data_IF_985272239282
#
_entry.id   IF_985272239282
#
_cell.length_a   1.000
_cell.length_b   1.000
_cell.length_c   1.000
_cell.angle_alpha   90.00
_cell.angle_beta   90.00
_cell.angle_gamma   90.00
#
_symmetry.space_group_name_H-M   'P 1'
#
loop_
_entity.id
_entity.type
_entity.pdbx_description
1 polymer ?
2 non-polymer ?
3 water ?
#
# COMPACT_ATOMS: atom_id res chain seq x y z
N UNK A 4 5.85 23.63 19.39
CA UNK A 4 5.06 22.42 19.59
C UNK A 4 4.99 21.60 18.31
N UNK A 5 4.91 20.29 18.45
CA UNK A 5 4.90 19.39 17.30
C UNK A 5 3.55 19.43 16.60
N UNK A 6 3.57 19.77 15.32
CA UNK A 6 2.34 19.98 14.57
C UNK A 6 1.95 18.78 13.73
N UNK A 7 2.68 17.67 13.88
CA UNK A 7 2.37 16.46 13.15
C UNK A 7 2.56 16.62 11.64
N UNK A 8 1.45 16.63 10.91
CA UNK A 8 1.52 16.79 9.47
C UNK A 8 1.33 18.25 9.04
N UNK A 9 1.28 19.15 10.03
CA UNK A 9 0.96 20.53 9.76
C UNK A 9 2.16 21.42 9.54
N UNK A 10 1.95 22.49 8.78
CA UNK A 10 3.02 23.42 8.43
C UNK A 10 2.53 24.87 8.47
N UNK A 11 1.43 25.11 9.18
CA UNK A 11 0.87 26.45 9.28
C UNK A 11 0.35 26.73 10.69
N UNK A 12 1.08 26.28 11.70
CA UNK A 12 0.79 26.64 13.07
C UNK A 12 -0.23 25.80 13.83
N UNK A 13 -0.96 24.93 13.14
CA UNK A 13 -1.91 24.05 13.82
C UNK A 13 -1.51 22.61 13.64
N UNK A 14 -2.03 21.75 14.50
CA UNK A 14 -1.65 20.36 14.46
C UNK A 14 -2.58 19.57 13.55
N UNK A 15 -1.98 18.78 12.66
CA UNK A 15 -2.70 17.85 11.81
C UNK A 15 -2.28 16.43 12.17
N UNK A 16 -3.25 15.56 12.39
CA UNK A 16 -2.96 14.17 12.71
C UNK A 16 -4.07 13.24 12.22
N UNK A 17 -3.79 11.94 12.21
CA UNK A 17 -4.77 10.95 11.76
C UNK A 17 -5.57 10.34 12.91
N UNK A 18 -5.13 10.53 14.15
CA UNK A 18 -5.86 9.99 15.30
C UNK A 18 -7.13 10.79 15.58
N UNK A 19 -7.93 10.33 16.53
CA UNK A 19 -9.24 10.93 16.81
C UNK A 19 -9.27 11.92 17.98
N UNK A 20 -8.17 12.06 18.73
CA UNK A 20 -8.23 12.80 19.99
C UNK A 20 -7.41 14.10 20.03
N UNK A 21 -6.52 14.29 19.06
CA UNK A 21 -5.88 15.59 18.91
C UNK A 21 -5.92 16.02 17.44
N UNK A 22 -5.34 17.17 17.14
CA UNK A 22 -5.32 17.67 15.78
C UNK A 22 -6.67 18.20 15.32
N UNK A 23 -7.57 18.44 16.27
CA UNK A 23 -8.90 18.92 15.96
C UNK A 23 -8.96 20.45 15.96
N UNK A 24 -9.88 21.04 15.18
CA UNK A 24 -9.96 22.50 15.13
C UNK A 24 -10.33 23.14 16.46
N UNK A 25 -9.61 24.21 16.81
CA UNK A 25 -9.89 24.98 18.01
C UNK A 25 -11.28 25.60 17.94
N UNK A 26 -12.12 25.37 18.97
CA UNK A 26 -13.45 25.99 19.01
C UNK A 26 -13.46 27.50 18.73
N UNK A 27 -12.44 28.21 19.20
CA UNK A 27 -12.37 29.65 18.99
C UNK A 27 -11.95 29.96 17.56
N UNK A 28 -11.19 29.05 16.95
CA UNK A 28 -10.83 29.19 15.54
C UNK A 28 -12.06 28.97 14.67
N UNK A 29 -12.78 27.88 14.91
CA UNK A 29 -14.01 27.59 14.19
C UNK A 29 -14.97 28.77 14.26
N UNK A 30 -14.97 29.46 15.39
CA UNK A 30 -15.90 30.55 15.61
C UNK A 30 -15.42 31.83 14.92
N UNK A 31 -14.25 31.76 14.29
CA UNK A 31 -13.71 32.88 13.53
C UNK A 31 -13.94 32.72 12.04
N UNK A 32 -14.57 31.60 11.64
CA UNK A 32 -14.89 31.37 10.24
C UNK A 32 -15.73 32.52 9.70
N UNK A 33 -15.58 32.79 8.41
CA UNK A 33 -16.18 33.96 7.77
C UNK A 33 -17.69 33.99 7.90
N UNK A 34 -18.34 32.84 7.68
CA UNK A 34 -19.79 32.78 7.63
C UNK A 34 -20.35 31.81 8.66
N UNK A 35 -21.56 32.10 9.13
CA UNK A 35 -22.27 31.21 10.04
C UNK A 35 -22.57 29.90 9.32
N UNK A 36 -22.68 29.97 8.00
CA UNK A 36 -22.95 28.80 7.18
C UNK A 36 -21.81 27.80 7.26
N UNK A 37 -20.58 28.30 7.25
CA UNK A 37 -19.41 27.44 7.38
C UNK A 37 -19.31 26.84 8.77
N UNK A 38 -19.78 27.58 9.76
CA UNK A 38 -19.71 27.10 11.14
C UNK A 38 -20.61 25.89 11.35
N UNK A 39 -21.80 25.94 10.74
CA UNK A 39 -22.73 24.81 10.82
C UNK A 39 -22.16 23.61 10.10
N UNK A 40 -21.57 23.85 8.93
CA UNK A 40 -20.95 22.78 8.15
C UNK A 40 -19.88 22.08 8.98
N UNK A 41 -18.92 22.86 9.50
CA UNK A 41 -17.84 22.29 10.28
C UNK A 41 -18.36 21.63 11.54
N UNK A 42 -19.42 22.19 12.10
CA UNK A 42 -20.02 21.63 13.30
C UNK A 42 -20.61 20.25 13.01
N UNK A 43 -21.08 20.05 11.79
CA UNK A 43 -21.65 18.76 11.40
C UNK A 43 -20.56 17.78 11.00
N UNK A 44 -19.46 18.29 10.46
CA UNK A 44 -18.33 17.44 10.09
C UNK A 44 -17.68 16.83 11.33
N UNK A 45 -17.77 17.54 12.44
CA UNK A 45 -17.16 17.10 13.68
C UNK A 45 -18.08 16.15 14.45
N UNK A 46 -19.32 16.05 14.02
CA UNK A 46 -20.25 15.07 14.56
C UNK A 46 -20.05 13.72 13.89
N UNK A 47 -20.65 12.68 14.48
CA UNK A 47 -20.44 11.31 14.02
C UNK A 47 -21.51 10.85 13.04
N UNK A 48 -22.72 11.36 13.19
CA UNK A 48 -23.83 10.98 12.33
C UNK A 48 -23.42 11.11 10.87
N UNK A 49 -23.28 9.96 10.21
CA UNK A 49 -22.75 9.92 8.85
C UNK A 49 -23.64 10.66 7.87
N UNK A 50 -24.95 10.61 8.11
CA UNK A 50 -25.90 11.26 7.21
C UNK A 50 -25.73 12.77 7.22
N UNK A 51 -25.73 13.37 8.40
CA UNK A 51 -25.58 14.82 8.51
C UNK A 51 -24.17 15.24 8.07
N UNK A 52 -23.21 14.35 8.29
CA UNK A 52 -21.83 14.61 7.89
C UNK A 52 -21.70 14.58 6.36
N UNK A 53 -22.35 13.61 5.73
CA UNK A 53 -22.31 13.49 4.28
C UNK A 53 -22.99 14.70 3.66
N UNK A 54 -24.02 15.21 4.33
CA UNK A 54 -24.73 16.39 3.87
C UNK A 54 -23.88 17.66 4.07
N UNK A 55 -23.09 17.68 5.13
CA UNK A 55 -22.20 18.81 5.38
C UNK A 55 -21.19 18.95 4.26
N UNK A 56 -20.56 17.84 3.88
CA UNK A 56 -19.58 17.85 2.80
C UNK A 56 -20.21 18.26 1.48
N UNK A 57 -21.43 17.77 1.22
CA UNK A 57 -22.13 18.11 -0.01
C UNK A 57 -22.35 19.62 -0.09
N UNK A 58 -22.88 20.20 0.99
CA UNK A 58 -23.06 21.63 1.07
C UNK A 58 -21.74 22.35 0.82
N UNK A 59 -20.67 21.86 1.46
CA UNK A 59 -19.36 22.45 1.32
C UNK A 59 -18.86 22.35 -0.12
N UNK A 60 -19.03 21.18 -0.71
CA UNK A 60 -18.56 20.95 -2.08
C UNK A 60 -19.24 21.89 -3.08
N UNK A 61 -20.49 22.24 -2.79
CA UNK A 61 -21.26 23.09 -3.69
C UNK A 61 -20.84 24.55 -3.53
N UNK A 62 -20.61 24.98 -2.30
CA UNK A 62 -20.13 26.32 -2.03
C UNK A 62 -18.85 26.59 -2.82
N UNK A 63 -18.01 25.57 -2.94
CA UNK A 63 -16.74 25.71 -3.62
C UNK A 63 -16.93 25.70 -5.13
N UNK A 64 -17.98 25.04 -5.61
CA UNK A 64 -18.28 25.05 -7.04
C UNK A 64 -18.56 26.48 -7.49
N UNK A 65 -19.49 27.13 -6.81
CA UNK A 65 -19.76 28.55 -7.05
C UNK A 65 -18.73 29.39 -6.30
N UNK A 66 -17.46 29.13 -6.57
CA UNK A 66 -16.35 29.75 -5.86
C UNK A 66 -16.31 31.26 -6.06
N UNK A 67 -16.59 31.69 -7.29
CA UNK A 67 -16.48 33.09 -7.66
C UNK A 67 -17.33 33.97 -6.73
N UNK A 68 -18.49 33.45 -6.33
CA UNK A 68 -19.41 34.22 -5.49
C UNK A 68 -19.06 34.14 -4.02
N UNK A 69 -18.40 33.05 -3.62
CA UNK A 69 -18.08 32.81 -2.23
C UNK A 69 -16.57 32.70 -1.98
N UNK A 70 -15.79 33.48 -2.73
CA UNK A 70 -14.34 33.42 -2.62
C UNK A 70 -13.88 33.79 -1.20
N UNK A 71 -14.54 34.76 -0.58
CA UNK A 71 -14.16 35.21 0.74
C UNK A 71 -14.44 34.17 1.83
N UNK A 72 -15.29 33.19 1.53
CA UNK A 72 -15.60 32.14 2.50
C UNK A 72 -14.35 31.31 2.80
N UNK A 73 -13.51 31.13 1.79
CA UNK A 73 -12.40 30.19 1.88
C UNK A 73 -11.09 30.91 2.16
N UNK A 74 -11.06 31.63 3.27
CA UNK A 74 -9.89 32.38 3.68
C UNK A 74 -8.94 31.50 4.50
N UNK A 75 -7.90 32.12 5.06
CA UNK A 75 -6.89 31.41 5.81
C UNK A 75 -7.47 30.66 7.02
N UNK A 76 -8.53 31.20 7.59
CA UNK A 76 -9.17 30.55 8.72
C UNK A 76 -9.79 29.25 8.24
N UNK A 77 -10.54 29.33 7.15
CA UNK A 77 -11.15 28.13 6.59
C UNK A 77 -10.10 27.07 6.30
N UNK A 78 -9.03 27.46 5.62
CA UNK A 78 -8.01 26.50 5.21
C UNK A 78 -7.32 25.83 6.39
N UNK A 79 -7.06 26.60 7.44
CA UNK A 79 -6.49 26.05 8.65
C UNK A 79 -7.41 24.96 9.19
N UNK A 80 -8.67 25.32 9.43
CA UNK A 80 -9.64 24.38 9.96
C UNK A 80 -9.77 23.15 9.08
N UNK A 81 -9.98 23.38 7.79
CA UNK A 81 -10.16 22.28 6.85
C UNK A 81 -8.95 21.37 6.84
N UNK A 82 -7.75 21.94 6.84
CA UNK A 82 -6.54 21.14 6.81
C UNK A 82 -6.49 20.15 7.99
N UNK A 83 -7.20 20.46 9.07
CA UNK A 83 -7.18 19.60 10.24
C UNK A 83 -8.20 18.45 10.17
N UNK A 84 -9.40 18.71 9.66
CA UNK A 84 -10.43 17.66 9.62
C UNK A 84 -10.28 16.77 8.38
N UNK A 85 -9.79 17.34 7.29
CA UNK A 85 -9.50 16.59 6.07
C UNK A 85 -8.69 15.33 6.38
N UNK A 86 -7.69 15.49 7.24
CA UNK A 86 -6.82 14.39 7.64
C UNK A 86 -7.58 13.30 8.37
N UNK A 87 -8.80 13.61 8.81
CA UNK A 87 -9.59 12.68 9.60
C UNK A 87 -10.71 12.10 8.75
N UNK A 88 -11.20 12.89 7.82
CA UNK A 88 -12.24 12.45 6.91
C UNK A 88 -11.74 11.39 5.92
N UNK A 89 -10.43 11.41 5.60
CA UNK A 89 -9.90 10.49 4.60
C UNK A 89 -9.57 9.12 5.18
N UNK A 90 -9.98 8.86 6.41
CA UNK A 90 -9.86 7.53 6.98
C UNK A 90 -11.23 7.05 7.42
N UNK A 91 -12.26 7.77 7.00
CA UNK A 91 -13.63 7.37 7.26
C UNK A 91 -13.90 5.97 6.71
N UNK A 92 -14.72 5.21 7.42
CA UNK A 92 -15.07 3.87 6.98
C UNK A 92 -16.14 3.90 5.87
N UNK A 93 -16.68 5.09 5.61
CA UNK A 93 -17.60 5.28 4.49
C UNK A 93 -16.82 5.93 3.35
N UNK A 94 -16.68 5.21 2.24
CA UNK A 94 -15.86 5.71 1.14
C UNK A 94 -16.49 6.95 0.52
N UNK A 95 -17.79 7.09 0.72
CA UNK A 95 -18.50 8.30 0.28
C UNK A 95 -17.80 9.52 0.89
N UNK A 96 -17.59 9.48 2.21
CA UNK A 96 -16.91 10.56 2.92
C UNK A 96 -15.52 10.79 2.34
N UNK A 97 -14.80 9.70 2.09
CA UNK A 97 -13.42 9.81 1.63
C UNK A 97 -13.34 10.40 0.23
N UNK A 98 -14.25 9.95 -0.64
CA UNK A 98 -14.33 10.48 -2.00
C UNK A 98 -14.53 11.99 -1.99
N UNK A 99 -15.60 12.43 -1.34
CA UNK A 99 -15.95 13.84 -1.31
C UNK A 99 -14.83 14.69 -0.69
N UNK A 100 -14.25 14.22 0.41
CA UNK A 100 -13.18 14.96 1.09
C UNK A 100 -12.00 15.21 0.16
N UNK A 101 -11.60 14.17 -0.58
CA UNK A 101 -10.51 14.29 -1.54
C UNK A 101 -10.91 15.23 -2.66
N UNK A 102 -12.17 15.16 -3.08
CA UNK A 102 -12.68 16.01 -4.14
C UNK A 102 -12.62 17.48 -3.73
N UNK A 103 -13.13 17.77 -2.53
CA UNK A 103 -13.16 19.13 -2.01
C UNK A 103 -11.76 19.75 -2.01
N UNK A 104 -10.79 19.01 -1.47
CA UNK A 104 -9.45 19.53 -1.34
C UNK A 104 -8.85 19.81 -2.72
N UNK A 105 -8.94 18.84 -3.62
CA UNK A 105 -8.44 18.98 -4.98
C UNK A 105 -9.08 20.19 -5.66
N UNK A 106 -10.37 20.40 -5.43
CA UNK A 106 -11.06 21.59 -5.96
C UNK A 106 -10.41 22.87 -5.46
N UNK A 107 -10.17 22.95 -4.15
CA UNK A 107 -9.58 24.15 -3.54
C UNK A 107 -8.23 24.47 -4.17
N UNK A 108 -7.42 23.43 -4.39
CA UNK A 108 -6.10 23.63 -4.99
C UNK A 108 -6.26 24.23 -6.38
N UNK A 109 -7.33 23.84 -7.07
CA UNK A 109 -7.57 24.32 -8.43
C UNK A 109 -8.18 25.71 -8.44
N UNK A 110 -9.12 25.96 -7.53
CA UNK A 110 -9.87 27.22 -7.51
C UNK A 110 -9.14 28.32 -6.74
N UNK A 111 -7.94 28.02 -6.26
CA UNK A 111 -7.25 28.89 -5.32
C UNK A 111 -5.75 28.81 -5.53
N UNK A 112 -5.36 28.48 -6.76
CA UNK A 112 -3.99 28.09 -7.10
C UNK A 112 -2.88 28.73 -6.26
N UNK A 113 -2.66 30.02 -6.44
CA UNK A 113 -1.52 30.68 -5.81
C UNK A 113 -1.84 31.19 -4.40
N UNK A 114 -3.13 31.21 -4.05
CA UNK A 114 -3.55 31.70 -2.75
C UNK A 114 -3.57 30.57 -1.73
N UNK A 115 -3.24 29.36 -2.18
CA UNK A 115 -3.26 28.19 -1.32
C UNK A 115 -1.86 27.57 -1.24
N UNK A 116 -0.85 28.30 -1.69
CA UNK A 116 0.49 27.78 -1.77
C UNK A 116 1.04 27.38 -0.40
N UNK A 117 0.66 28.11 0.64
CA UNK A 117 1.15 27.82 1.99
C UNK A 117 0.73 26.43 2.45
N UNK A 118 -0.35 25.92 1.87
CA UNK A 118 -0.98 24.70 2.37
C UNK A 118 -0.68 23.45 1.55
N UNK A 119 0.12 23.56 0.49
CA UNK A 119 0.40 22.40 -0.36
C UNK A 119 1.11 21.29 0.42
N UNK A 120 2.02 21.67 1.31
CA UNK A 120 2.70 20.69 2.14
C UNK A 120 1.73 19.95 3.07
N UNK A 121 0.56 20.53 3.28
CA UNK A 121 -0.45 19.92 4.15
C UNK A 121 -1.52 19.17 3.37
N UNK A 122 -1.64 19.44 2.07
CA UNK A 122 -2.71 18.86 1.26
C UNK A 122 -2.19 17.79 0.29
N UNK A 123 -1.10 18.10 -0.40
CA UNK A 123 -0.56 17.22 -1.43
C UNK A 123 -0.26 15.82 -0.88
N UNK A 124 0.36 15.72 0.31
CA UNK A 124 0.63 14.37 0.80
C UNK A 124 -0.64 13.54 0.99
N UNK A 125 -1.70 14.17 1.50
CA UNK A 125 -2.97 13.46 1.73
C UNK A 125 -3.71 13.22 0.42
N UNK A 126 -3.55 14.12 -0.55
CA UNK A 126 -4.18 13.93 -1.85
C UNK A 126 -3.58 12.69 -2.49
N UNK A 127 -2.26 12.62 -2.50
CA UNK A 127 -1.54 11.51 -3.10
C UNK A 127 -1.82 10.22 -2.34
N UNK A 128 -2.03 10.31 -1.03
CA UNK A 128 -2.41 9.13 -0.25
C UNK A 128 -3.74 8.57 -0.75
N UNK A 129 -4.62 9.47 -1.19
CA UNK A 129 -5.92 9.08 -1.72
C UNK A 129 -5.77 8.30 -3.02
N UNK A 130 -4.83 8.74 -3.85
CA UNK A 130 -4.56 8.06 -5.11
C UNK A 130 -3.89 6.71 -4.87
N UNK A 131 -3.44 6.46 -3.64
CA UNK A 131 -2.75 5.23 -3.31
C UNK A 131 -3.63 4.25 -2.55
N UNK A 132 -4.93 4.51 -2.56
CA UNK A 132 -5.89 3.64 -1.91
C UNK A 132 -6.10 2.37 -2.75
N UNK A 133 -5.95 1.21 -2.11
CA UNK A 133 -6.08 -0.08 -2.79
C UNK A 133 -7.44 -0.25 -3.43
N UNK A 134 -8.46 0.41 -2.88
CA UNK A 134 -9.77 0.40 -3.51
C UNK A 134 -9.73 1.32 -4.72
N UNK A 135 -9.84 0.71 -5.90
CA UNK A 135 -9.76 1.43 -7.17
C UNK A 135 -10.89 2.45 -7.31
N UNK A 136 -12.03 2.17 -6.66
CA UNK A 136 -13.18 3.07 -6.75
C UNK A 136 -12.95 4.37 -5.98
N UNK A 137 -11.89 4.42 -5.17
CA UNK A 137 -11.51 5.64 -4.48
C UNK A 137 -10.27 6.26 -5.12
N UNK A 138 -9.26 5.43 -5.38
CA UNK A 138 -7.98 5.93 -5.88
C UNK A 138 -8.08 6.48 -7.30
N UNK A 139 -8.91 5.88 -8.15
CA UNK A 139 -8.97 6.31 -9.54
C UNK A 139 -9.69 7.67 -9.69
N UNK A 140 -10.89 7.82 -9.09
CA UNK A 140 -11.51 9.14 -9.14
C UNK A 140 -10.60 10.26 -8.58
N UNK A 141 -9.82 9.94 -7.56
CA UNK A 141 -8.91 10.92 -6.99
C UNK A 141 -7.81 11.28 -7.99
N UNK A 142 -7.35 10.30 -8.75
CA UNK A 142 -6.27 10.51 -9.70
C UNK A 142 -6.74 11.31 -10.90
N UNK A 143 -7.98 11.08 -11.33
CA UNK A 143 -8.54 11.80 -12.46
C UNK A 143 -8.75 13.26 -12.10
N UNK A 144 -9.20 13.49 -10.87
CA UNK A 144 -9.41 14.85 -10.36
C UNK A 144 -8.08 15.58 -10.25
N UNK A 145 -7.09 14.90 -9.69
CA UNK A 145 -5.76 15.48 -9.50
C UNK A 145 -5.12 15.81 -10.84
N UNK A 146 -5.22 14.86 -11.76
CA UNK A 146 -4.67 15.02 -13.10
C UNK A 146 -5.28 16.23 -13.77
N UNK A 147 -6.60 16.33 -13.70
CA UNK A 147 -7.32 17.44 -14.31
C UNK A 147 -6.90 18.75 -13.66
N UNK A 148 -6.64 18.71 -12.35
CA UNK A 148 -6.25 19.90 -11.60
C UNK A 148 -4.98 20.54 -12.16
N UNK A 149 -4.12 19.74 -12.79
CA UNK A 149 -2.90 20.26 -13.40
C UNK A 149 -2.96 20.15 -14.92
N UNK A 150 -4.16 20.26 -15.47
CA UNK A 150 -4.38 20.27 -16.92
C UNK A 150 -3.69 19.10 -17.62
N UNK A 151 -3.85 17.91 -17.06
CA UNK A 151 -3.35 16.68 -17.68
C UNK A 151 -1.87 16.77 -18.04
N UNK A 152 -1.12 17.57 -17.29
CA UNK A 152 0.31 17.71 -17.51
C UNK A 152 1.07 16.64 -16.72
N UNK A 153 1.60 15.60 -17.40
CA UNK A 153 2.23 14.49 -16.69
C UNK A 153 3.40 14.91 -15.81
N UNK A 154 4.27 15.77 -16.33
CA UNK A 154 5.45 16.21 -15.60
C UNK A 154 5.06 17.02 -14.36
N UNK A 155 3.87 17.62 -14.39
CA UNK A 155 3.39 18.43 -13.29
C UNK A 155 3.01 17.56 -12.09
N UNK A 156 2.60 16.33 -12.36
CA UNK A 156 2.26 15.39 -11.30
C UNK A 156 3.52 14.71 -10.78
N UNK A 157 4.39 14.31 -11.71
CA UNK A 157 5.64 13.66 -11.35
C UNK A 157 6.51 14.57 -10.49
N UNK A 158 6.34 15.88 -10.68
CA UNK A 158 7.11 16.86 -9.92
C UNK A 158 6.71 16.79 -8.44
N UNK A 159 5.44 16.50 -8.19
CA UNK A 159 4.92 16.46 -6.83
C UNK A 159 5.68 15.45 -5.96
N UNK A 160 5.99 14.28 -6.53
CA UNK A 160 6.67 13.23 -5.76
C UNK A 160 8.09 13.66 -5.41
N UNK A 161 8.64 14.59 -6.19
CA UNK A 161 9.98 15.11 -5.91
C UNK A 161 9.90 16.26 -4.91
N UNK A 162 9.10 17.27 -5.24
CA UNK A 162 8.98 18.46 -4.43
C UNK A 162 8.63 18.11 -2.98
N UNK A 163 7.58 17.31 -2.81
CA UNK A 163 7.03 17.05 -1.48
C UNK A 163 7.50 15.72 -0.89
N UNK A 164 8.68 15.29 -1.30
CA UNK A 164 9.30 14.08 -0.78
C UNK A 164 9.25 14.00 0.74
N UNK A 165 9.81 15.01 1.40
CA UNK A 165 9.95 14.98 2.86
C UNK A 165 8.60 14.87 3.57
N UNK A 166 7.61 15.61 3.10
CA UNK A 166 6.29 15.59 3.71
C UNK A 166 5.62 14.24 3.47
N UNK A 167 5.75 13.71 2.27
CA UNK A 167 5.21 12.38 1.96
C UNK A 167 5.79 11.32 2.88
N UNK A 168 7.10 11.37 3.06
CA UNK A 168 7.75 10.42 3.94
C UNK A 168 7.27 10.62 5.38
N UNK A 169 7.02 11.88 5.75
CA UNK A 169 6.55 12.18 7.10
C UNK A 169 5.15 11.60 7.32
N UNK A 170 4.33 11.67 6.29
CA UNK A 170 2.99 11.07 6.35
C UNK A 170 3.08 9.55 6.54
N UNK A 171 4.00 8.89 5.84
CA UNK A 171 4.18 7.44 6.01
C UNK A 171 4.60 7.17 7.46
N UNK A 172 5.58 7.91 7.95
CA UNK A 172 6.06 7.76 9.32
C UNK A 172 4.91 7.90 10.31
N UNK A 173 4.08 8.92 10.09
CA UNK A 173 2.89 9.15 10.89
C UNK A 173 2.03 7.89 10.99
N UNK A 174 1.79 7.25 9.84
CA UNK A 174 0.89 6.10 9.77
C UNK A 174 1.53 4.84 10.33
N UNK A 175 2.77 4.57 9.93
CA UNK A 175 3.41 3.30 10.26
C UNK A 175 3.93 3.31 11.69
N UNK A 176 4.57 4.40 12.08
CA UNK A 176 5.30 4.47 13.33
C UNK A 176 4.50 5.14 14.44
N UNK A 177 3.92 6.30 14.16
CA UNK A 177 3.30 7.12 15.20
C UNK A 177 1.88 6.69 15.56
N UNK A 178 1.18 6.04 14.65
CA UNK A 178 -0.22 5.68 14.91
C UNK A 178 -0.38 4.16 14.90
N UNK A 179 -1.54 3.73 15.37
CA UNK A 179 -1.85 2.32 15.45
C UNK A 179 -3.37 2.17 15.39
N UNK A 180 -3.85 0.93 15.50
CA UNK A 180 -5.27 0.64 15.37
C UNK A 180 -6.13 1.44 16.35
N UNK A 181 -5.68 1.53 17.59
CA UNK A 181 -6.49 2.13 18.64
C UNK A 181 -6.45 3.66 18.65
N UNK A 182 -5.42 4.26 18.07
CA UNK A 182 -5.38 5.72 17.99
C UNK A 182 -6.08 6.22 16.73
N UNK A 183 -6.14 5.37 15.71
CA UNK A 183 -6.77 5.71 14.44
C UNK A 183 -8.28 5.51 14.52
N UNK A 184 -8.71 4.57 15.36
CA UNK A 184 -10.13 4.31 15.56
C UNK A 184 -10.51 4.44 17.03
N UNK A 185 -11.61 5.12 17.31
CA UNK A 185 -12.06 5.32 18.67
C UNK A 185 -12.85 4.11 19.13
N UNK A 186 -12.32 3.40 20.14
CA UNK A 186 -12.94 2.16 20.63
C UNK A 186 -14.36 2.40 21.14
N UNK A 187 -14.68 3.65 21.45
CA UNK A 187 -16.03 4.00 21.89
C UNK A 187 -17.07 3.65 20.84
N UNK A 188 -16.73 3.86 19.56
CA UNK A 188 -17.70 3.73 18.48
C UNK A 188 -17.28 2.71 17.41
N UNK A 189 -16.26 1.92 17.71
CA UNK A 189 -15.76 0.93 16.75
C UNK A 189 -15.37 -0.37 17.45
N UNK A 190 -15.77 -1.49 16.84
CA UNK A 190 -15.38 -2.80 17.33
C UNK A 190 -13.92 -3.05 17.01
N UNK A 191 -13.32 -4.05 17.62
CA UNK A 191 -11.92 -4.37 17.38
C UNK A 191 -11.72 -4.71 15.91
N UNK A 192 -12.71 -5.36 15.30
CA UNK A 192 -12.63 -5.77 13.90
C UNK A 192 -12.59 -4.57 12.97
N UNK A 193 -13.52 -3.64 13.17
CA UNK A 193 -13.58 -2.44 12.34
C UNK A 193 -12.28 -1.63 12.47
N UNK A 194 -11.71 -1.61 13.68
CA UNK A 194 -10.45 -0.91 13.90
C UNK A 194 -9.31 -1.59 13.16
N UNK A 195 -9.27 -2.91 13.24
CA UNK A 195 -8.29 -3.67 12.45
C UNK A 195 -8.41 -3.35 10.97
N UNK A 196 -9.64 -3.32 10.46
CA UNK A 196 -9.85 -3.08 9.03
C UNK A 196 -9.44 -1.66 8.65
N UNK A 197 -9.79 -0.71 9.51
CA UNK A 197 -9.49 0.69 9.25
C UNK A 197 -7.98 0.92 9.14
N UNK A 198 -7.24 0.44 10.13
CA UNK A 198 -5.79 0.58 10.10
C UNK A 198 -5.23 -0.12 8.87
N UNK A 199 -5.62 -1.38 8.67
CA UNK A 199 -5.20 -2.15 7.50
C UNK A 199 -5.27 -1.34 6.21
N UNK A 200 -6.43 -0.76 5.95
CA UNK A 200 -6.63 0.04 4.74
C UNK A 200 -5.68 1.24 4.68
N UNK A 201 -5.52 1.96 5.78
CA UNK A 201 -4.68 3.15 5.78
C UNK A 201 -3.20 2.79 5.58
N UNK A 202 -2.70 1.80 6.30
CA UNK A 202 -1.28 1.49 6.24
C UNK A 202 -0.94 0.87 4.88
N UNK A 203 -1.88 0.12 4.33
CA UNK A 203 -1.72 -0.41 2.98
C UNK A 203 -1.48 0.72 2.00
N UNK A 204 -2.24 1.80 2.14
CA UNK A 204 -2.07 2.98 1.31
C UNK A 204 -0.67 3.56 1.48
N UNK A 205 -0.21 3.58 2.73
CA UNK A 205 1.08 4.17 3.07
C UNK A 205 2.21 3.37 2.45
N UNK A 206 2.03 2.06 2.34
CA UNK A 206 3.03 1.21 1.70
C UNK A 206 3.08 1.54 0.20
N UNK A 207 1.92 1.57 -0.45
CA UNK A 207 1.88 1.89 -1.87
C UNK A 207 2.45 3.28 -2.13
N UNK A 208 2.17 4.21 -1.23
CA UNK A 208 2.69 5.56 -1.34
C UNK A 208 4.20 5.56 -1.17
N UNK A 209 4.69 4.67 -0.30
CA UNK A 209 6.12 4.52 -0.09
C UNK A 209 6.78 3.94 -1.34
N UNK A 210 6.11 2.99 -1.97
CA UNK A 210 6.61 2.39 -3.20
C UNK A 210 6.76 3.46 -4.27
N UNK A 211 5.70 4.24 -4.49
CA UNK A 211 5.73 5.26 -5.52
C UNK A 211 6.81 6.29 -5.22
N UNK A 212 7.10 6.50 -3.95
CA UNK A 212 8.12 7.45 -3.55
C UNK A 212 9.50 6.98 -4.00
N UNK A 213 9.72 5.67 -3.96
CA UNK A 213 10.97 5.08 -4.43
C UNK A 213 11.07 5.11 -5.95
N UNK A 214 9.94 4.91 -6.61
CA UNK A 214 9.91 4.89 -8.07
C UNK A 214 10.27 6.27 -8.61
N UNK A 215 9.63 7.31 -8.07
CA UNK A 215 9.78 8.66 -8.61
C UNK A 215 11.07 9.33 -8.17
N UNK A 216 11.78 8.75 -7.22
CA UNK A 216 12.97 9.38 -6.67
C UNK A 216 14.13 8.39 -6.56
N UNK A 217 15.26 8.73 -7.16
CA UNK A 217 16.46 7.91 -7.12
C UNK A 217 17.21 8.15 -5.81
N UNK A 218 17.30 9.41 -5.42
CA UNK A 218 18.04 9.82 -4.23
C UNK A 218 17.14 9.95 -3.02
N UNK A 219 16.21 9.02 -2.87
CA UNK A 219 15.29 9.03 -1.74
C UNK A 219 15.97 8.40 -0.52
N UNK A 220 16.84 7.43 -0.77
CA UNK A 220 17.51 6.70 0.30
C UNK A 220 18.55 7.55 1.02
N UNK A 221 19.12 8.51 0.30
CA UNK A 221 20.22 9.32 0.83
C UNK A 221 19.72 10.48 1.69
N UNK A 222 18.77 11.25 1.15
CA UNK A 222 18.24 12.41 1.85
C UNK A 222 17.64 12.03 3.21
N UNK A 223 16.58 11.22 3.17
CA UNK A 223 15.83 10.88 4.38
C UNK A 223 16.10 9.44 4.83
N UNK A 224 17.36 9.12 5.11
CA UNK A 224 17.73 7.77 5.51
C UNK A 224 17.16 7.43 6.89
N UNK A 225 17.44 8.29 7.86
CA UNK A 225 17.02 8.06 9.25
C UNK A 225 15.53 7.74 9.34
N UNK A 226 14.73 8.47 8.59
CA UNK A 226 13.29 8.33 8.64
C UNK A 226 12.84 7.05 7.94
N UNK A 227 13.45 6.75 6.79
CA UNK A 227 13.16 5.51 6.08
C UNK A 227 13.44 4.30 6.98
N UNK A 228 14.47 4.43 7.82
CA UNK A 228 14.90 3.36 8.69
C UNK A 228 13.84 3.04 9.76
N UNK A 229 13.29 4.07 10.37
CA UNK A 229 12.35 3.86 11.48
C UNK A 229 11.03 3.33 10.89
N UNK A 230 10.73 3.73 9.67
CA UNK A 230 9.55 3.24 8.96
C UNK A 230 9.68 1.75 8.66
N UNK A 231 10.77 1.36 8.01
CA UNK A 231 10.96 -0.02 7.57
C UNK A 231 11.38 -0.96 8.69
N UNK A 232 11.73 -0.40 9.85
CA UNK A 232 12.17 -1.21 10.99
C UNK A 232 10.99 -1.58 11.88
N UNK A 233 9.92 -0.81 11.77
CA UNK A 233 8.70 -1.06 12.53
C UNK A 233 8.10 -2.40 12.13
N UNK A 234 7.23 -2.95 12.98
CA UNK A 234 6.62 -4.25 12.70
C UNK A 234 5.27 -4.11 12.00
N UNK A 235 4.89 -2.88 11.66
CA UNK A 235 3.54 -2.63 11.17
C UNK A 235 3.35 -2.98 9.70
N UNK A 236 4.32 -2.60 8.86
CA UNK A 236 4.24 -2.89 7.44
C UNK A 236 4.26 -4.40 7.21
N UNK A 237 5.15 -5.08 7.90
CA UNK A 237 5.39 -6.51 7.69
C UNK A 237 4.25 -7.34 8.24
N UNK A 238 3.36 -6.70 9.00
CA UNK A 238 2.18 -7.38 9.54
C UNK A 238 1.15 -7.63 8.44
N UNK A 239 1.29 -6.92 7.31
CA UNK A 239 0.39 -7.09 6.18
C UNK A 239 0.66 -8.39 5.44
N UNK A 240 1.75 -9.06 5.79
CA UNK A 240 2.09 -10.36 5.21
C UNK A 240 1.35 -11.49 5.91
N UNK A 241 0.35 -11.15 6.71
CA UNK A 241 -0.45 -12.16 7.40
C UNK A 241 -1.79 -12.36 6.69
N UNK A 242 -2.02 -13.59 6.22
CA UNK A 242 -3.28 -13.92 5.59
C UNK A 242 -4.40 -13.97 6.64
N UNK A 243 -5.60 -13.56 6.24
CA UNK A 243 -6.76 -13.60 7.12
C UNK A 243 -7.99 -14.03 6.32
N UNK A 244 -8.87 -14.79 6.95
CA UNK A 244 -10.01 -15.37 6.26
C UNK A 244 -10.90 -14.32 5.62
N UNK A 245 -11.00 -13.15 6.26
CA UNK A 245 -11.85 -12.09 5.76
C UNK A 245 -11.15 -11.16 4.77
N UNK A 246 -9.85 -10.99 4.95
CA UNK A 246 -9.08 -10.06 4.11
C UNK A 246 -8.70 -10.68 2.77
N UNK A 247 -8.48 -9.82 1.78
CA UNK A 247 -7.96 -10.25 0.50
C UNK A 247 -6.45 -10.02 0.44
N UNK A 248 -5.85 -10.41 -0.69
CA UNK A 248 -4.40 -10.43 -0.84
C UNK A 248 -3.80 -9.16 -1.42
N UNK A 249 -4.60 -8.12 -1.58
CA UNK A 249 -4.14 -6.89 -2.22
C UNK A 249 -3.06 -6.19 -1.40
N UNK A 250 -3.22 -6.20 -0.08
CA UNK A 250 -2.23 -5.60 0.80
C UNK A 250 -0.98 -6.46 0.81
N UNK A 251 -1.19 -7.78 0.80
CA UNK A 251 -0.09 -8.73 0.76
C UNK A 251 0.80 -8.49 -0.45
N UNK A 252 0.17 -8.36 -1.62
CA UNK A 252 0.89 -8.15 -2.87
C UNK A 252 1.66 -6.83 -2.83
N UNK A 253 1.05 -5.83 -2.21
CA UNK A 253 1.66 -4.50 -2.10
C UNK A 253 3.00 -4.59 -1.36
N UNK A 254 3.05 -5.37 -0.29
CA UNK A 254 4.28 -5.52 0.47
C UNK A 254 5.34 -6.24 -0.36
N UNK A 255 4.94 -7.30 -1.06
CA UNK A 255 5.82 -7.99 -1.98
C UNK A 255 6.46 -7.01 -2.94
N UNK A 256 5.65 -6.13 -3.52
CA UNK A 256 6.16 -5.07 -4.38
C UNK A 256 7.20 -4.21 -3.67
N UNK A 257 6.93 -3.83 -2.42
CA UNK A 257 7.85 -2.98 -1.65
C UNK A 257 9.21 -3.64 -1.51
N UNK A 258 9.20 -4.90 -1.07
CA UNK A 258 10.43 -5.67 -0.92
C UNK A 258 11.19 -5.70 -2.24
N UNK A 259 10.45 -5.82 -3.34
CA UNK A 259 11.08 -5.91 -4.65
C UNK A 259 11.73 -4.58 -5.05
N UNK A 260 11.05 -3.48 -4.80
CA UNK A 260 11.56 -2.16 -5.15
C UNK A 260 12.76 -1.81 -4.29
N UNK A 261 12.70 -2.16 -3.01
CA UNK A 261 13.79 -1.87 -2.09
C UNK A 261 15.06 -2.62 -2.52
N UNK A 262 14.88 -3.82 -3.05
CA UNK A 262 16.02 -4.64 -3.46
C UNK A 262 16.61 -4.14 -4.78
N UNK A 263 15.74 -3.83 -5.74
CA UNK A 263 16.19 -3.40 -7.06
C UNK A 263 16.91 -2.06 -6.98
N UNK A 264 16.39 -1.16 -6.15
CA UNK A 264 17.00 0.16 -5.97
C UNK A 264 18.27 0.08 -5.13
N UNK A 265 18.60 -1.11 -4.65
CA UNK A 265 19.84 -1.31 -3.92
C UNK A 265 19.81 -0.78 -2.50
N UNK A 266 18.61 -0.64 -1.96
CA UNK A 266 18.45 -0.20 -0.58
C UNK A 266 18.67 -1.37 0.38
N UNK A 267 18.30 -2.57 -0.07
CA UNK A 267 18.38 -3.76 0.77
C UNK A 267 19.82 -4.19 1.03
N UNK A 268 20.67 -4.24 -0.01
CA UNK A 268 22.08 -4.57 0.26
C UNK A 268 22.77 -3.56 1.16
N UNK A 269 22.18 -2.37 1.31
CA UNK A 269 22.78 -1.31 2.12
C UNK A 269 22.27 -1.33 3.56
N UNK A 270 21.21 -2.10 3.81
CA UNK A 270 20.61 -2.18 5.14
C UNK A 270 20.26 -3.62 5.49
N UNK A 271 21.27 -4.39 5.85
CA UNK A 271 21.12 -5.83 6.06
C UNK A 271 20.03 -6.17 7.10
N UNK A 272 19.83 -5.30 8.06
CA UNK A 272 18.88 -5.57 9.13
C UNK A 272 17.43 -5.53 8.63
N UNK A 273 17.12 -4.55 7.79
CA UNK A 273 15.79 -4.46 7.19
C UNK A 273 15.58 -5.64 6.26
N UNK A 274 16.66 -6.09 5.62
CA UNK A 274 16.63 -7.27 4.78
C UNK A 274 16.16 -8.49 5.55
N UNK A 275 16.83 -8.76 6.66
CA UNK A 275 16.54 -9.94 7.46
C UNK A 275 15.13 -9.87 8.07
N UNK A 276 14.62 -8.66 8.27
CA UNK A 276 13.29 -8.50 8.85
C UNK A 276 12.21 -8.81 7.83
N UNK A 277 12.44 -8.40 6.59
CA UNK A 277 11.48 -8.63 5.52
C UNK A 277 11.47 -10.09 5.10
N UNK A 278 12.66 -10.68 4.97
CA UNK A 278 12.77 -12.07 4.52
C UNK A 278 12.15 -13.01 5.55
N UNK A 279 12.44 -12.76 6.84
CA UNK A 279 11.94 -13.61 7.91
C UNK A 279 10.42 -13.60 7.94
N UNK A 280 9.84 -12.42 7.86
CA UNK A 280 8.38 -12.29 7.90
C UNK A 280 7.76 -12.90 6.65
N UNK A 281 8.50 -12.86 5.54
CA UNK A 281 8.02 -13.41 4.29
C UNK A 281 8.01 -14.93 4.34
N UNK A 282 9.02 -15.51 5.00
CA UNK A 282 9.11 -16.95 5.15
C UNK A 282 8.07 -17.47 6.13
N UNK A 283 7.85 -16.74 7.23
CA UNK A 283 6.78 -17.08 8.17
C UNK A 283 5.47 -17.18 7.42
N UNK A 284 5.28 -16.26 6.49
CA UNK A 284 4.05 -16.16 5.71
C UNK A 284 3.75 -17.44 4.92
N UNK A 285 4.77 -18.00 4.29
CA UNK A 285 4.60 -19.19 3.46
C UNK A 285 4.00 -20.34 4.26
N UNK A 286 4.37 -20.44 5.54
CA UNK A 286 3.91 -21.54 6.39
C UNK A 286 2.40 -21.47 6.64
N UNK A 287 1.81 -20.29 6.43
CA UNK A 287 0.38 -20.14 6.68
C UNK A 287 -0.44 -20.42 5.41
N UNK A 288 0.25 -20.67 4.31
CA UNK A 288 -0.40 -21.04 3.06
C UNK A 288 -0.62 -22.55 3.06
N UNK A 289 -1.89 -22.95 3.10
CA UNK A 289 -2.26 -24.36 3.13
C UNK A 289 -3.40 -24.64 2.15
N UNK A 290 -3.86 -25.88 2.13
CA UNK A 290 -4.96 -26.28 1.25
C UNK A 290 -6.24 -25.53 1.61
N UNK A 291 -6.41 -25.22 2.89
CA UNK A 291 -7.61 -24.53 3.36
C UNK A 291 -7.83 -23.22 2.61
N UNK A 292 -6.76 -22.47 2.39
CA UNK A 292 -6.86 -21.12 1.84
C UNK A 292 -6.15 -20.97 0.50
N UNK A 293 -5.74 -22.09 -0.10
CA UNK A 293 -4.91 -22.03 -1.31
C UNK A 293 -5.66 -21.34 -2.45
N UNK A 294 -6.96 -21.52 -2.52
CA UNK A 294 -7.77 -20.85 -3.55
C UNK A 294 -7.73 -19.34 -3.36
N UNK A 295 -7.63 -18.90 -2.12
CA UNK A 295 -7.59 -17.47 -1.82
C UNK A 295 -6.22 -16.89 -2.14
N UNK A 296 -5.17 -17.64 -1.80
CA UNK A 296 -3.80 -17.17 -1.99
C UNK A 296 -3.35 -17.36 -3.43
N UNK A 297 -4.10 -18.15 -4.18
CA UNK A 297 -3.77 -18.48 -5.57
C UNK A 297 -3.18 -17.31 -6.39
N UNK A 298 -3.85 -16.15 -6.40
CA UNK A 298 -3.35 -15.09 -7.29
C UNK A 298 -2.01 -14.43 -6.92
N UNK A 299 -1.43 -14.73 -5.75
CA UNK A 299 -0.14 -14.13 -5.39
C UNK A 299 1.00 -15.14 -5.48
N UNK A 300 0.69 -16.41 -5.67
CA UNK A 300 1.72 -17.45 -5.69
C UNK A 300 2.83 -17.16 -6.71
N UNK A 301 2.47 -16.68 -7.91
CA UNK A 301 3.58 -16.37 -8.82
C UNK A 301 4.45 -15.25 -8.28
N UNK A 302 3.83 -14.20 -7.76
CA UNK A 302 4.57 -13.08 -7.19
C UNK A 302 5.54 -13.53 -6.08
N UNK A 303 5.06 -14.39 -5.19
CA UNK A 303 5.93 -14.90 -4.14
C UNK A 303 7.14 -15.57 -4.78
N UNK A 304 6.89 -16.55 -5.66
CA UNK A 304 7.96 -17.31 -6.28
C UNK A 304 8.92 -16.39 -7.02
N UNK A 305 8.38 -15.40 -7.73
CA UNK A 305 9.21 -14.45 -8.46
C UNK A 305 10.07 -13.62 -7.51
N UNK A 306 9.53 -13.29 -6.34
CA UNK A 306 10.27 -12.49 -5.37
C UNK A 306 11.43 -13.32 -4.80
N UNK A 307 11.14 -14.56 -4.43
CA UNK A 307 12.15 -15.44 -3.84
C UNK A 307 13.31 -15.67 -4.82
N UNK A 308 13.00 -15.60 -6.11
CA UNK A 308 14.02 -15.82 -7.13
C UNK A 308 14.95 -14.62 -7.20
N UNK A 309 14.37 -13.44 -7.10
CA UNK A 309 15.14 -12.20 -7.11
C UNK A 309 16.05 -12.14 -5.89
N UNK A 310 15.51 -12.47 -4.73
CA UNK A 310 16.25 -12.39 -3.47
C UNK A 310 17.33 -13.45 -3.38
N UNK A 311 17.15 -14.56 -4.10
CA UNK A 311 18.13 -15.63 -4.08
C UNK A 311 19.41 -15.19 -4.79
N UNK A 312 19.28 -14.23 -5.70
CA UNK A 312 20.43 -13.73 -6.44
C UNK A 312 21.38 -12.97 -5.52
N UNK A 313 20.84 -12.45 -4.41
CA UNK A 313 21.66 -11.71 -3.45
C UNK A 313 22.74 -12.58 -2.83
N UNK A 314 23.97 -12.39 -3.28
CA UNK A 314 25.14 -13.05 -2.70
C UNK A 314 24.95 -14.57 -2.65
N UNK A 315 24.61 -15.15 -3.80
CA UNK A 315 24.53 -16.61 -3.95
C UNK A 315 23.58 -17.26 -2.94
N UNK A 316 22.40 -16.69 -2.78
CA UNK A 316 21.37 -17.26 -1.92
C UNK A 316 21.65 -17.14 -0.43
N UNK A 317 22.08 -15.96 0.00
CA UNK A 317 22.42 -15.74 1.41
C UNK A 317 21.17 -15.59 2.27
N UNK A 318 20.08 -15.17 1.67
CA UNK A 318 18.85 -14.89 2.43
C UNK A 318 18.31 -16.17 3.06
N UNK A 319 18.59 -17.31 2.45
CA UNK A 319 18.10 -18.59 2.95
C UNK A 319 18.72 -18.94 4.29
N UNK A 320 19.90 -18.39 4.56
CA UNK A 320 20.62 -18.67 5.80
C UNK A 320 20.03 -17.93 6.99
N UNK A 321 19.14 -16.98 6.72
CA UNK A 321 18.48 -16.24 7.79
C UNK A 321 17.51 -17.12 8.57
N UNK A 322 17.39 -18.38 8.15
CA UNK A 322 16.54 -19.34 8.82
C UNK A 322 16.92 -20.75 8.33
N UNK A 323 17.59 -21.51 9.20
CA UNK A 323 18.15 -22.80 8.81
C UNK A 323 17.10 -23.76 8.23
N UNK A 324 15.85 -23.60 8.66
CA UNK A 324 14.78 -24.47 8.21
C UNK A 324 14.03 -23.91 7.00
N UNK A 325 14.65 -22.97 6.30
CA UNK A 325 13.99 -22.32 5.16
C UNK A 325 13.88 -23.27 3.97
N UNK A 326 14.88 -24.12 3.80
CA UNK A 326 14.86 -25.13 2.75
C UNK A 326 13.64 -26.03 2.90
N UNK A 327 13.32 -26.35 4.14
CA UNK A 327 12.16 -27.18 4.44
C UNK A 327 10.86 -26.38 4.23
N UNK A 328 10.90 -25.09 4.53
CA UNK A 328 9.72 -24.23 4.39
C UNK A 328 9.36 -24.02 2.92
N UNK A 329 10.36 -23.81 2.08
CA UNK A 329 10.15 -23.66 0.64
C UNK A 329 9.55 -24.95 0.08
N UNK A 330 10.00 -26.07 0.63
CA UNK A 330 9.56 -27.39 0.18
C UNK A 330 8.06 -27.57 0.36
N UNK A 331 7.57 -27.19 1.53
CA UNK A 331 6.15 -27.37 1.84
C UNK A 331 5.31 -26.39 1.05
N UNK A 332 5.91 -25.26 0.71
CA UNK A 332 5.21 -24.23 -0.04
C UNK A 332 5.02 -24.66 -1.50
N UNK A 333 6.07 -25.21 -2.11
CA UNK A 333 5.99 -25.67 -3.49
C UNK A 333 4.99 -26.81 -3.60
N UNK A 334 4.97 -27.68 -2.60
CA UNK A 334 4.09 -28.86 -2.60
C UNK A 334 2.62 -28.49 -2.53
N UNK A 335 2.33 -27.31 -1.99
CA UNK A 335 0.96 -26.84 -1.82
C UNK A 335 0.56 -25.95 -2.98
N UNK A 336 1.51 -25.17 -3.47
CA UNK A 336 1.23 -24.16 -4.48
C UNK A 336 0.86 -24.79 -5.83
N UNK A 337 1.33 -26.01 -6.07
CA UNK A 337 1.08 -26.69 -7.33
C UNK A 337 -0.33 -27.29 -7.38
N UNK A 338 -1.10 -27.11 -6.32
CA UNK A 338 -2.49 -27.57 -6.30
C UNK A 338 -3.43 -26.43 -6.67
N UNK A 339 -2.87 -25.26 -6.95
CA UNK A 339 -3.66 -24.13 -7.43
C UNK A 339 -2.81 -23.23 -8.32
N UNK A 340 -2.41 -23.75 -9.49
CA UNK A 340 -1.58 -22.99 -10.42
C UNK A 340 -2.38 -21.94 -11.18
N UNK A 341 -1.67 -21.03 -11.84
CA UNK A 341 -2.29 -19.93 -12.57
C UNK A 341 -1.29 -19.38 -13.57
N UNK A 342 -1.76 -18.59 -14.55
CA UNK A 342 -0.84 -17.96 -15.50
C UNK A 342 0.32 -17.26 -14.81
N UNK A 343 1.55 -17.55 -15.23
CA UNK A 343 2.74 -16.97 -14.62
C UNK A 343 3.36 -17.89 -13.59
N UNK A 344 2.56 -18.80 -13.04
CA UNK A 344 3.02 -19.68 -11.97
C UNK A 344 4.28 -20.47 -12.35
N UNK A 345 4.17 -21.29 -13.39
CA UNK A 345 5.27 -22.18 -13.74
C UNK A 345 6.46 -21.39 -14.28
N UNK A 346 6.20 -20.24 -14.89
CA UNK A 346 7.27 -19.32 -15.25
C UNK A 346 8.10 -18.95 -14.02
N UNK A 347 7.42 -18.63 -12.93
CA UNK A 347 8.08 -18.18 -11.71
C UNK A 347 8.81 -19.32 -11.03
N UNK A 348 8.26 -20.52 -11.11
CA UNK A 348 8.90 -21.70 -10.54
C UNK A 348 10.25 -21.91 -11.22
N UNK A 349 10.28 -21.81 -12.55
CA UNK A 349 11.51 -21.98 -13.28
C UNK A 349 12.50 -20.89 -12.90
N UNK A 350 12.00 -19.66 -12.76
CA UNK A 350 12.81 -18.56 -12.27
C UNK A 350 13.45 -18.94 -10.94
N UNK A 351 12.64 -19.47 -10.03
CA UNK A 351 13.14 -19.89 -8.72
C UNK A 351 14.18 -21.00 -8.90
N UNK A 352 13.86 -21.97 -9.75
CA UNK A 352 14.78 -23.06 -10.03
C UNK A 352 16.09 -22.55 -10.59
N UNK A 353 15.99 -21.76 -11.66
CA UNK A 353 17.16 -21.31 -12.40
C UNK A 353 18.16 -20.61 -11.48
N UNK A 354 17.63 -19.84 -10.53
CA UNK A 354 18.45 -19.07 -9.62
C UNK A 354 19.05 -19.95 -8.53
N UNK A 355 18.19 -20.70 -7.85
CA UNK A 355 18.60 -21.46 -6.67
C UNK A 355 19.52 -22.64 -6.98
N UNK A 356 19.50 -23.14 -8.21
CA UNK A 356 20.38 -24.26 -8.58
C UNK A 356 21.84 -23.83 -8.54
N UNK A 357 22.08 -22.52 -8.58
CA UNK A 357 23.44 -21.99 -8.58
C UNK A 357 24.17 -22.32 -7.27
N UNK A 358 23.42 -22.76 -6.26
CA UNK A 358 24.03 -23.27 -5.05
C UNK A 358 23.37 -24.59 -4.61
N UNK A 359 22.73 -25.25 -5.57
CA UNK A 359 22.08 -26.54 -5.33
C UNK A 359 21.22 -26.48 -4.07
N UNK A 360 20.18 -25.65 -4.10
CA UNK A 360 19.29 -25.48 -2.97
C UNK A 360 18.47 -26.75 -2.75
N UNK A 361 17.79 -27.19 -3.81
CA UNK A 361 16.96 -28.39 -3.75
C UNK A 361 17.49 -29.44 -4.73
N UNK A 362 17.37 -30.71 -4.35
CA UNK A 362 17.84 -31.80 -5.20
C UNK A 362 17.05 -31.87 -6.51
N UNK A 363 17.77 -31.98 -7.62
CA UNK A 363 17.15 -32.04 -8.94
C UNK A 363 16.17 -33.22 -9.06
N UNK A 364 16.63 -34.42 -8.75
CA UNK A 364 15.82 -35.62 -8.94
C UNK A 364 14.89 -35.95 -7.78
N UNK A 365 15.31 -35.63 -6.55
CA UNK A 365 14.56 -36.06 -5.36
C UNK A 365 13.45 -35.10 -4.97
N UNK A 366 13.55 -33.84 -5.39
CA UNK A 366 12.64 -32.80 -4.92
C UNK A 366 12.04 -31.97 -6.06
N UNK A 367 12.88 -31.57 -7.01
CA UNK A 367 12.41 -30.77 -8.14
C UNK A 367 11.57 -31.59 -9.12
N UNK A 368 12.09 -32.75 -9.53
CA UNK A 368 11.42 -33.53 -10.56
C UNK A 368 10.03 -34.00 -10.10
N UNK A 369 9.93 -34.55 -8.87
CA UNK A 369 8.60 -34.95 -8.40
C UNK A 369 7.58 -33.81 -8.41
N UNK A 370 8.06 -32.58 -8.23
CA UNK A 370 7.17 -31.42 -8.23
C UNK A 370 6.56 -31.23 -9.61
N UNK A 371 7.41 -31.20 -10.63
CA UNK A 371 6.96 -31.07 -12.01
C UNK A 371 6.04 -32.23 -12.39
N UNK A 372 6.37 -33.43 -11.91
CA UNK A 372 5.60 -34.61 -12.23
C UNK A 372 4.18 -34.53 -11.66
N UNK A 373 4.07 -34.16 -10.40
CA UNK A 373 2.76 -34.12 -9.74
C UNK A 373 1.92 -32.95 -10.25
N UNK A 374 2.59 -31.91 -10.74
CA UNK A 374 1.90 -30.77 -11.33
C UNK A 374 1.06 -31.20 -12.52
N UNK A 375 1.74 -31.70 -13.55
CA UNK A 375 1.07 -32.11 -14.79
C UNK A 375 0.00 -33.15 -14.50
N UNK A 376 0.24 -34.02 -13.53
CA UNK A 376 -0.71 -35.05 -13.20
C UNK A 376 -2.04 -34.42 -12.80
N UNK A 377 -1.98 -33.40 -11.94
CA UNK A 377 -3.18 -32.69 -11.53
C UNK A 377 -3.80 -31.95 -12.72
N UNK A 378 -2.97 -31.26 -13.48
CA UNK A 378 -3.45 -30.52 -14.64
C UNK A 378 -4.26 -31.39 -15.59
N UNK A 379 -3.78 -32.60 -15.84
CA UNK A 379 -4.45 -33.51 -16.76
C UNK A 379 -5.81 -33.95 -16.23
N UNK A 380 -5.92 -34.07 -14.91
CA UNK A 380 -7.17 -34.52 -14.30
C UNK A 380 -8.20 -33.40 -14.27
N UNK A 381 -7.80 -32.24 -13.78
CA UNK A 381 -8.69 -31.09 -13.69
C UNK A 381 -9.11 -30.62 -15.07
N UNK A 382 -8.16 -30.12 -15.85
CA UNK A 382 -8.44 -29.62 -17.18
C UNK A 382 -9.11 -30.65 -18.07
N UNK A 383 -9.62 -30.24 -19.23
CA UNK A 383 -9.53 -28.86 -19.72
C UNK A 383 -10.74 -28.04 -19.29
N UNK A 384 -11.35 -28.43 -18.16
CA UNK A 384 -12.61 -27.86 -17.70
C UNK A 384 -12.72 -26.35 -17.91
N UNK A 385 -11.85 -25.59 -17.25
CA UNK A 385 -11.94 -24.13 -17.25
C UNK A 385 -10.71 -23.47 -17.86
N UNK A 386 -10.77 -22.15 -17.97
CA UNK A 386 -9.61 -21.35 -18.34
C UNK A 386 -8.88 -20.96 -17.05
N UNK A 387 -7.59 -20.64 -17.11
CA UNK A 387 -6.79 -20.62 -18.34
C UNK A 387 -6.04 -21.95 -18.54
N UNK A 388 -6.75 -23.06 -18.42
CA UNK A 388 -6.14 -24.38 -18.52
C UNK A 388 -5.16 -24.48 -19.69
N UNK A 389 -5.61 -24.11 -20.88
CA UNK A 389 -4.79 -24.19 -22.08
C UNK A 389 -3.48 -23.43 -21.90
N UNK A 390 -3.58 -22.16 -21.50
CA UNK A 390 -2.40 -21.32 -21.29
C UNK A 390 -1.50 -21.92 -20.22
N UNK A 391 -2.11 -22.36 -19.12
CA UNK A 391 -1.37 -22.90 -17.98
C UNK A 391 -0.60 -24.15 -18.39
N UNK A 392 -1.26 -25.02 -19.15
CA UNK A 392 -0.64 -26.28 -19.56
C UNK A 392 0.56 -26.01 -20.46
N UNK A 393 0.38 -25.13 -21.45
CA UNK A 393 1.46 -24.82 -22.37
C UNK A 393 2.64 -24.25 -21.59
N UNK A 394 2.34 -23.37 -20.63
CA UNK A 394 3.36 -22.75 -19.80
C UNK A 394 4.16 -23.80 -19.05
N UNK A 395 3.47 -24.80 -18.49
CA UNK A 395 4.14 -25.87 -17.77
C UNK A 395 5.18 -26.57 -18.65
N UNK A 396 4.74 -27.04 -19.82
CA UNK A 396 5.61 -27.84 -20.67
C UNK A 396 6.79 -27.03 -21.19
N UNK A 397 6.56 -25.75 -21.45
CA UNK A 397 7.64 -24.89 -21.90
C UNK A 397 8.74 -24.84 -20.84
N UNK A 398 8.34 -24.61 -19.59
CA UNK A 398 9.31 -24.48 -18.50
C UNK A 398 9.91 -25.84 -18.14
N UNK A 399 9.07 -26.87 -18.11
CA UNK A 399 9.56 -28.20 -17.76
C UNK A 399 10.59 -28.71 -18.76
N UNK A 400 10.42 -28.35 -20.03
CA UNK A 400 11.35 -28.80 -21.06
C UNK A 400 12.71 -28.13 -20.88
N UNK A 401 12.71 -26.92 -20.35
CA UNK A 401 13.96 -26.22 -20.05
C UNK A 401 14.60 -26.81 -18.80
N UNK A 402 13.77 -27.11 -17.82
CA UNK A 402 14.21 -27.76 -16.60
C UNK A 402 14.88 -29.10 -16.92
N UNK A 403 14.36 -29.77 -17.95
CA UNK A 403 14.79 -31.13 -18.28
C UNK A 403 16.16 -31.17 -18.98
N UNK A 404 16.64 -30.02 -19.43
CA UNK A 404 17.91 -29.97 -20.16
C UNK A 404 19.12 -30.04 -19.25
N UNK A 405 18.90 -29.92 -17.95
CA UNK A 405 19.98 -30.01 -16.97
C UNK A 405 20.10 -31.42 -16.40
N UNK A 406 19.22 -32.32 -16.85
CA UNK A 406 19.21 -33.69 -16.39
C UNK A 406 20.53 -34.42 -16.68
N UNK A 407 21.17 -34.07 -17.79
CA UNK A 407 22.43 -34.69 -18.18
C UNK A 407 23.52 -34.44 -17.15
N UNK A 408 23.48 -33.27 -16.52
CA UNK A 408 24.54 -32.85 -15.61
C UNK A 408 24.47 -33.57 -14.27
N UNK A 409 23.43 -34.37 -14.08
CA UNK A 409 23.24 -35.11 -12.84
C UNK A 409 22.85 -36.55 -13.12
X LIG B 1 1.77 1.06 14.03
#
# INVERSE_FOLDING_TARGET
SLNTDLGLGHNGVRISLNYFDGLPDPSLLNSLYSNELKLIFKSLLKRDETTKEKALMDLSNLISDFNQNEYFFNDIFLLCWSQIYAKLIISDYKVIRLQSHQITIMLVKSLRKKISKFLKDFIPLILLGTCELDYSVSKPSLNELTECFNKDPAKINALWAVFQEQLLNLVKEIVVNENEDTISDERYSSKEESEFRYHRVIASAVLLLIKLFVHNKDVSERNSSSLKVILSDESIWKLLNLKNGQNTNAYETVLRLIDVLYTRGYMPSHKNIMKLAVKKLLKSLTHITSKNILKVCPVLPSILNLLATLDDYEDGTIWSYDKSSKEKVLKFLSVSRTSPSPGFFNAVFALYSSTKRHSFLDYYLEWLPFWQKSVQRLNEKGFSARNSAEVLNEFWTNFLKFAEDSSEERVKKX
K K
#
